data_IF_349445268621
#
_entry.id   IF_349445268621
#
_cell.length_a   1.000
_cell.length_b   1.000
_cell.length_c   1.000
_cell.angle_alpha   90.00
_cell.angle_beta   90.00
_cell.angle_gamma   90.00
#
_symmetry.space_group_name_H-M   'P 1'
#
loop_
_entity.id
_entity.type
_entity.pdbx_description
1 polymer ?
#
# COMPACT_ATOMS: atom_id res chain seq x y z
N UNK A 1 5.54 28.42 -26.27
CA UNK A 1 4.88 29.03 -25.81
C UNK A 1 5.12 28.18 -24.33
N UNK A 2 5.37 28.59 -23.11
CA UNK A 2 5.06 27.78 -21.86
C UNK A 2 4.13 27.06 -21.32
N UNK A 3 4.24 26.08 -21.60
CA UNK A 3 2.64 25.10 -20.98
C UNK A 3 2.16 25.82 -19.32
N UNK A 4 1.08 25.81 -18.80
CA UNK A 4 1.03 26.52 -17.91
C UNK A 4 0.58 24.87 -16.69
N UNK A 5 1.04 25.17 -15.29
CA UNK A 5 0.98 24.36 -14.34
C UNK A 5 -0.30 23.49 -14.76
N UNK A 6 -1.27 24.09 -15.07
CA UNK A 6 -2.48 23.38 -15.54
C UNK A 6 -2.69 22.58 -16.61
N UNK A 7 -1.86 22.60 -17.71
CA UNK A 7 -1.76 22.14 -19.07
C UNK A 7 -0.39 21.20 -18.67
N UNK A 8 0.41 21.02 -17.72
CA UNK A 8 1.33 19.90 -17.18
C UNK A 8 0.85 19.34 -16.94
N UNK A 9 0.06 19.47 -15.71
CA UNK A 9 -0.73 18.31 -14.79
C UNK A 9 -1.79 17.49 -15.49
N UNK A 10 -3.02 18.08 -16.40
CA UNK A 10 -3.57 17.10 -17.12
C UNK A 10 -2.39 16.45 -18.46
N UNK A 11 -1.76 17.01 -19.15
CA UNK A 11 -0.44 16.08 -19.67
C UNK A 11 -0.01 14.74 -18.68
N UNK A 12 0.14 15.08 -17.52
CA UNK A 12 0.87 13.88 -16.38
C UNK A 12 -0.31 12.99 -16.34
N UNK A 13 -1.39 13.82 -16.01
CA UNK A 13 -2.51 12.87 -15.89
C UNK A 13 -3.07 11.89 -16.94
N UNK A 14 -2.79 12.05 -17.60
CA UNK A 14 -2.91 11.76 -19.68
C UNK A 14 -2.12 10.60 -19.58
N UNK A 15 -1.25 10.91 -19.37
CA UNK A 15 0.06 10.19 -19.41
C UNK A 15 -0.06 8.68 -18.58
N UNK A 16 -0.55 9.19 -17.11
CA UNK A 16 -0.26 8.58 -16.19
C UNK A 16 -1.72 7.23 -16.14
N UNK A 17 -2.73 7.86 -17.38
CA UNK A 17 -3.99 6.96 -17.25
C UNK A 17 -3.83 6.32 -18.62
N UNK A 18 -2.96 6.31 -19.13
CA UNK A 18 -2.53 5.85 -20.55
C UNK A 18 -1.55 4.77 -20.18
N UNK A 19 -0.55 4.95 -19.69
CA UNK A 19 0.56 3.93 -19.06
C UNK A 19 0.27 3.18 -17.52
N UNK A 20 -0.45 3.09 -16.58
CA UNK A 20 -0.69 3.32 -15.13
C UNK A 20 -2.21 2.75 -14.88
N UNK A 21 -3.03 2.72 -15.62
CA UNK A 21 -4.74 2.39 -15.78
C UNK A 21 -4.88 1.38 -14.49
N UNK A 22 -4.52 0.66 -14.51
CA UNK A 22 -4.88 -0.31 -13.12
C UNK A 22 -4.39 0.48 -12.03
N UNK A 23 -3.41 1.13 -12.26
CA UNK A 23 -2.88 2.00 -10.76
C UNK A 23 -4.09 3.22 -10.18
N UNK A 24 -4.38 3.82 -11.51
CA UNK A 24 -4.84 4.99 -11.62
C UNK A 24 -6.65 4.43 -11.07
N UNK A 25 -6.77 3.23 -11.43
CA UNK A 25 -8.54 2.18 -11.21
C UNK A 25 -8.51 1.99 -10.06
N UNK A 26 -7.35 1.89 -9.24
CA UNK A 26 -7.63 1.33 -7.62
C UNK A 26 -7.49 2.33 -6.70
N UNK A 27 -6.76 3.69 -7.00
CA UNK A 27 -6.22 4.69 -6.71
C UNK A 27 -7.67 5.49 -6.41
N UNK A 28 -8.66 5.13 -7.62
CA UNK A 28 -9.61 6.05 -7.74
C UNK A 28 -11.04 5.04 -6.85
N UNK A 29 -10.85 4.19 -6.72
CA UNK A 29 -11.58 3.44 -5.68
C UNK A 29 -11.36 3.93 -4.21
N UNK A 30 -10.44 4.31 -3.47
CA UNK A 30 -10.15 4.79 -2.55
C UNK A 30 -11.01 6.25 -2.33
N UNK A 31 -10.96 7.04 -3.45
CA UNK A 31 -11.26 8.54 -3.07
C UNK A 31 -13.24 7.94 -3.19
N UNK A 32 -13.42 6.64 -3.23
CA UNK A 32 -14.68 6.99 -3.05
C UNK A 32 -15.64 5.75 -1.75
N UNK A 33 -14.29 5.87 -0.98
CA UNK A 33 -14.40 5.02 0.01
C UNK A 33 -14.90 6.28 1.58
N UNK A 34 -16.06 6.00 2.35
CA UNK A 34 -16.80 6.62 3.39
C UNK A 34 -16.26 7.00 4.49
N UNK A 35 -15.78 7.53 5.42
CA UNK A 35 -14.58 7.47 6.90
C UNK A 35 -15.54 6.43 7.62
N UNK A 36 -17.01 6.02 7.56
CA UNK A 36 -17.81 5.59 8.38
C UNK A 36 -17.17 3.47 8.15
N UNK A 37 -17.08 3.65 6.75
CA UNK A 37 -16.45 1.90 6.60
C UNK A 37 -14.89 1.69 6.94
N UNK A 38 -14.03 2.96 7.24
CA UNK A 38 -12.80 2.63 7.85
C UNK A 38 -12.71 2.10 8.86
N UNK A 39 -12.54 0.92 9.31
CA UNK A 39 -12.50 0.36 10.58
C UNK A 39 -10.67 -0.29 10.78
N UNK A 40 -10.20 -0.44 12.02
CA UNK A 40 -8.99 -0.47 12.55
C UNK A 40 -8.06 -1.83 11.49
N UNK A 41 -8.81 -2.35 10.88
CA UNK A 41 -7.91 -3.70 10.14
C UNK A 41 -8.08 -2.95 8.34
N UNK A 42 -9.25 -2.13 7.99
CA UNK A 42 -9.05 -1.60 7.22
C UNK A 42 -7.49 -0.81 6.51
N UNK A 43 -7.89 0.25 8.08
CA UNK A 43 -6.45 1.09 7.93
C UNK A 43 -5.40 0.75 7.72
N UNK A 44 -5.31 -0.20 8.84
CA UNK A 44 -3.98 -1.43 9.07
C UNK A 44 -3.51 -2.08 7.49
N UNK A 45 -4.01 -2.27 6.75
CA UNK A 45 -4.29 -2.97 5.52
C UNK A 45 -3.84 -1.86 4.54
N UNK A 46 -4.15 -0.37 4.40
CA UNK A 46 -4.10 0.30 3.92
C UNK A 46 -2.54 0.77 3.71
N UNK A 47 -2.34 1.36 5.37
CA UNK A 47 -0.86 1.72 5.40
C UNK A 47 0.05 1.03 5.44
N UNK A 48 0.49 -0.42 5.38
CA UNK A 48 1.39 -1.14 5.25
C UNK A 48 1.70 -1.30 3.82
N UNK A 49 0.27 -1.16 2.94
CA UNK A 49 0.20 -1.51 1.64
C UNK A 49 0.91 0.19 0.84
N UNK A 50 0.81 1.56 1.55
CA UNK A 50 1.51 2.20 1.44
C UNK A 50 2.90 2.44 1.65
N UNK A 51 3.58 1.85 2.91
CA UNK A 51 4.51 1.86 3.41
C UNK A 51 5.77 0.74 2.54
N UNK A 52 4.88 -0.54 1.89
CA UNK A 52 5.35 -1.09 0.61
C UNK A 52 5.60 -0.04 -0.52
N UNK A 53 4.44 0.23 -0.84
CA UNK A 53 4.76 0.93 -2.03
C UNK A 53 5.44 2.25 -2.55
N UNK A 54 5.66 3.10 -1.03
CA UNK A 54 6.48 4.05 -1.07
C UNK A 54 7.98 3.42 -1.04
N UNK A 55 8.74 2.40 -2.06
CA UNK A 55 9.73 1.65 -1.81
C UNK A 55 9.79 0.73 -3.16
N UNK A 56 8.78 0.45 -3.57
CA UNK A 56 8.57 -1.05 -4.50
C UNK A 56 7.27 -0.27 -5.61
N UNK A 57 7.39 -1.11 -6.79
CA UNK A 57 6.29 -0.58 -7.62
C UNK A 57 5.33 -1.95 -7.11
N UNK A 58 3.87 -0.91 -7.21
CA UNK A 58 2.58 -1.50 -6.59
C UNK A 58 2.17 -2.94 -7.39
N UNK A 59 2.89 -3.23 -8.92
CA UNK A 59 2.20 -4.63 -9.00
C UNK A 59 3.22 -5.55 -8.69
N UNK A 60 4.41 -5.01 -7.93
CA UNK A 60 5.06 -6.02 -7.06
C UNK A 60 4.82 -6.37 -5.97
N UNK A 61 4.75 -5.54 -5.16
CA UNK A 61 3.27 -5.57 -4.00
C UNK A 61 2.38 -6.24 -4.25
N UNK A 62 1.35 -6.21 -5.26
CA UNK A 62 0.30 -6.80 -5.65
C UNK A 62 0.70 -8.11 -5.77
N UNK A 63 1.49 -8.76 -6.13
CA UNK A 63 1.26 -10.19 -6.62
C UNK A 63 2.31 -10.67 -5.48
N UNK A 64 2.27 -10.09 -4.07
CA UNK A 64 2.64 -11.20 -3.44
C UNK A 64 1.28 -10.59 -1.89
N UNK A 65 0.45 -9.93 -2.46
CA UNK A 65 -0.55 -9.18 -1.74
C UNK A 65 -1.39 -10.17 -0.37
N UNK A 66 -1.80 -10.98 -1.20
CA UNK A 66 -2.63 -12.22 -0.48
C UNK A 66 -1.08 -12.61 0.80
N UNK A 67 -0.50 -13.08 0.13
CA UNK A 67 0.86 -13.68 1.16
C UNK A 67 1.05 -12.57 2.34
N UNK A 68 1.24 -10.99 2.07
CA UNK A 68 1.34 -10.17 3.08
C UNK A 68 0.29 -10.23 3.92
N UNK A 69 -1.16 -9.83 2.86
CA UNK A 69 -2.05 -10.18 4.40
C UNK A 69 -2.10 -11.31 4.80
N UNK A 70 -1.67 -12.55 4.89
CA UNK A 70 -1.95 -13.59 5.86
C UNK A 70 -0.74 -13.55 6.75
N UNK A 71 0.53 -13.05 6.03
CA UNK A 71 1.69 -12.99 7.61
C UNK A 71 1.23 -11.72 8.27
N UNK A 72 0.67 -10.51 8.04
CA UNK A 72 -0.40 -9.83 8.95
C UNK A 72 -1.74 -9.97 9.26
N UNK A 73 -1.40 -11.18 9.79
CA UNK A 73 -2.86 -11.52 10.71
C UNK A 73 -4.51 -10.88 9.71
N UNK A 74 -4.42 -10.65 8.78
CA UNK A 74 -5.29 -10.07 7.84
C UNK A 74 -5.57 -8.77 8.27
N UNK A 75 -4.52 -8.10 8.91
CA UNK A 75 -4.30 -6.86 9.28
C UNK A 75 -5.05 -6.75 10.50
N UNK A 76 -5.30 -7.36 11.55
CA UNK A 76 -5.63 -7.70 12.82
C UNK A 76 -4.38 -6.64 13.76
N UNK A 77 -4.71 -5.67 14.26
CA UNK A 77 -4.02 -5.02 14.47
C UNK A 77 -3.39 -5.81 16.26
N UNK A 78 -4.54 -6.39 16.84
CA UNK A 78 -4.48 -7.47 18.11
C UNK A 78 -3.36 -8.25 18.19
N UNK A 79 -3.52 -8.92 16.50
CA UNK A 79 -2.75 -10.12 16.78
C UNK A 79 -0.88 -9.62 16.37
N UNK A 80 -0.97 -8.80 15.07
CA UNK A 80 0.08 -7.87 14.70
C UNK A 80 0.89 -7.50 16.27
N UNK A 81 0.67 -6.81 17.51
CA UNK A 81 0.92 -6.48 18.20
C UNK A 81 1.99 -7.90 19.34
N UNK A 82 0.62 -8.99 19.31
CA UNK A 82 1.01 -10.39 19.85
C UNK A 82 1.97 -11.11 19.48
N UNK A 83 2.54 -11.37 18.00
CA UNK A 83 3.19 -11.90 16.81
C UNK A 83 4.26 -11.20 16.57
N UNK A 84 4.68 -10.01 16.91
CA UNK A 84 5.55 -9.27 15.98
C UNK A 84 6.95 -9.72 15.59
N UNK A 85 7.14 -10.47 16.62
CA UNK A 85 8.44 -11.21 16.33
C UNK A 85 8.15 -12.38 15.24
N UNK A 86 7.34 -12.80 15.01
CA UNK A 86 7.09 -14.34 14.24
C UNK A 86 6.32 -13.56 12.61
N UNK A 87 6.05 -12.58 12.37
CA UNK A 87 5.32 -11.46 11.13
C UNK A 87 7.06 -10.96 10.72
N UNK A 88 8.01 -10.44 11.53
CA UNK A 88 9.35 -9.66 11.78
C UNK A 88 9.86 -11.27 10.49
N UNK A 89 9.51 -12.15 11.05
CA UNK A 89 10.81 -13.14 10.26
C UNK A 89 9.64 -13.81 8.88
N UNK A 90 8.39 -14.19 8.96
CA UNK A 90 7.81 -14.61 7.74
C UNK A 90 7.60 -13.34 6.98
N UNK A 91 7.51 -11.42 7.18
CA UNK A 91 7.38 -10.84 6.12
C UNK A 91 8.90 -10.56 5.63
N UNK A 92 10.21 -11.13 5.70
CA UNK A 92 10.95 -11.12 6.01
C UNK A 92 11.71 -11.96 4.73
N UNK A 93 11.00 -13.24 4.58
CA UNK A 93 11.05 -14.08 2.99
C UNK A 93 10.15 -13.31 2.36
N UNK A 94 9.23 -12.63 2.84
CA UNK A 94 8.12 -11.89 1.78
C UNK A 94 8.44 -10.83 1.08
N UNK A 95 9.15 -9.94 1.59
CA UNK A 95 9.27 -8.79 0.67
C UNK A 95 10.80 -8.51 1.11
N UNK A 96 11.75 -8.98 1.85
CA UNK A 96 13.16 -8.94 2.41
C UNK A 96 13.16 -7.38 2.63
N UNK A 97 12.82 -6.53 3.23
CA UNK A 97 13.15 -5.08 3.34
C UNK A 97 12.85 -4.66 5.07
N UNK A 98 13.35 -5.11 5.68
CA UNK A 98 13.67 -4.67 7.14
C UNK A 98 13.40 -3.61 7.78
N UNK A 99 13.94 -2.28 7.06
CA UNK A 99 13.72 -1.08 7.17
C UNK A 99 11.81 -0.75 7.30
N UNK A 100 11.14 -1.55 6.53
CA UNK A 100 9.60 -1.04 6.06
C UNK A 100 8.89 -2.00 7.30
N UNK A 101 9.46 -2.94 7.74
CA UNK A 101 8.73 -4.10 8.67
C UNK A 101 9.02 -3.56 9.82
N UNK A 102 10.01 -3.22 9.99
CA UNK A 102 10.36 -2.64 11.35
C UNK A 102 9.91 -1.29 11.28
N UNK A 103 9.31 -0.34 10.34
CA UNK A 103 8.66 0.68 10.20
C UNK A 103 6.95 0.41 10.73
N UNK A 104 6.75 -0.70 10.02
CA UNK A 104 5.13 -1.36 10.66
C UNK A 104 5.12 -1.94 11.77
N UNK A 105 6.43 -2.58 12.35
CA UNK A 105 6.05 -3.21 13.94
C UNK A 105 6.05 -2.08 15.22
N UNK A 106 6.88 -1.45 14.80
CA UNK A 106 6.50 -0.32 15.52
C UNK A 106 6.40 1.41 16.27
N UNK A 107 4.88 0.81 15.27
CA UNK A 107 3.53 1.98 15.07
C UNK A 107 3.16 1.19 16.15
#
# INVERSE_FOLDING_TARGET
MMSTPLELFHTAESYVVQHYYSEIKEARKLLKVTLEDVDKTYFMGKYIHVVYCSGFKWSVVNRRWDEIRDTYYYFDVDSIVLFTDEIREEAMKIIGHKNKIDAILKT
#
